data_IF_158507584182
#
_entry.id   IF_158507584182
#
_cell.length_a   1.000
_cell.length_b   1.000
_cell.length_c   1.000
_cell.angle_alpha   90.00
_cell.angle_beta   90.00
_cell.angle_gamma   90.00
#
_symmetry.space_group_name_H-M   'P 1'
#
loop_
_entity.id
_entity.type
_entity.pdbx_description
1 polymer ?
#
# COMPACT_ATOMS: atom_id res chain seq x y z
N UNK A 1 -0.99 4.40 13.37
CA UNK A 1 -1.39 5.41 12.67
C UNK A 1 -2.38 5.04 12.14
N UNK A 2 -2.55 4.41 11.20
CA UNK A 2 -3.82 3.26 10.51
C UNK A 2 -4.69 3.36 11.65
N UNK A 3 -4.22 2.42 12.35
CA UNK A 3 -5.31 1.69 13.42
C UNK A 3 -5.89 3.00 14.25
N UNK A 4 -5.68 4.11 14.58
CA UNK A 4 -6.02 5.19 14.84
C UNK A 4 -7.22 5.98 13.84
N UNK A 5 -6.14 5.91 12.82
CA UNK A 5 -7.32 6.56 11.77
C UNK A 5 -8.68 5.64 11.33
N UNK A 6 -8.62 4.20 11.59
CA UNK A 6 -9.76 3.54 11.58
C UNK A 6 -10.53 3.44 12.84
N UNK A 7 -10.43 4.02 13.73
CA UNK A 7 -11.15 3.70 14.79
C UNK A 7 -11.45 5.13 15.26
N UNK A 8 -10.60 6.25 15.31
CA UNK A 8 -11.33 7.58 15.41
C UNK A 8 -11.33 8.58 14.39
N UNK A 9 -10.97 7.83 12.98
CA UNK A 9 -10.89 9.06 11.55
C UNK A 9 -9.10 10.24 11.82
N UNK A 10 -9.24 10.74 10.80
CA UNK A 10 -8.00 11.79 10.55
C UNK A 10 -7.80 12.94 12.16
N UNK A 11 -8.85 13.28 12.18
CA UNK A 11 -8.73 13.97 13.66
C UNK A 11 -8.27 13.47 14.76
N UNK A 12 -8.92 12.43 15.14
CA UNK A 12 -8.34 11.70 15.80
C UNK A 12 -7.22 11.15 15.78
N UNK A 13 -6.70 10.61 15.10
CA UNK A 13 -5.16 10.26 15.10
C UNK A 13 -4.06 11.61 15.11
N UNK A 14 -4.93 12.81 14.38
CA UNK A 14 -3.95 13.53 14.91
C UNK A 14 -3.72 13.89 16.07
N UNK A 15 -4.75 14.11 17.05
CA UNK A 15 -4.72 14.29 18.50
C UNK A 15 -3.91 13.32 19.47
N UNK A 16 -3.61 12.15 18.79
CA UNK A 16 -3.20 10.90 19.30
C UNK A 16 -1.64 11.10 19.12
N UNK A 17 -1.17 11.54 18.30
CA UNK A 17 0.41 11.92 18.36
C UNK A 17 0.84 13.68 18.95
N UNK A 18 2.49 13.55 18.47
CA UNK A 18 3.03 14.78 19.15
C UNK A 18 2.76 15.83 18.15
N UNK A 19 2.47 17.00 18.79
CA UNK A 19 2.65 18.77 18.07
C UNK A 19 3.47 18.51 17.16
N UNK A 20 4.66 18.48 17.07
CA UNK A 20 5.50 18.13 16.10
C UNK A 20 5.42 17.76 14.78
N UNK A 21 4.90 16.07 15.25
CA UNK A 21 4.39 15.35 14.29
C UNK A 21 3.01 15.96 13.68
N UNK A 22 2.02 16.38 14.27
CA UNK A 22 0.75 16.97 13.72
C UNK A 22 1.24 18.47 12.79
N UNK A 23 1.97 19.23 12.91
CA UNK A 23 2.77 20.37 12.37
C UNK A 23 3.70 19.94 11.36
N UNK A 24 4.25 18.70 11.48
CA UNK A 24 4.89 18.03 10.33
C UNK A 24 3.76 17.57 9.13
N UNK A 25 2.95 16.57 9.16
CA UNK A 25 1.75 16.17 8.52
C UNK A 25 1.11 17.79 8.01
N UNK A 26 0.40 18.40 8.58
CA UNK A 26 -0.43 19.57 7.99
C UNK A 26 0.82 20.29 6.75
N UNK A 27 1.89 20.29 7.33
CA UNK A 27 2.72 21.34 6.53
C UNK A 27 3.55 20.64 5.27
N UNK A 28 4.13 19.18 5.43
CA UNK A 28 4.71 18.56 4.70
C UNK A 28 4.28 17.81 4.19
N UNK A 29 3.13 16.97 4.44
CA UNK A 29 2.29 16.28 3.79
C UNK A 29 1.75 16.39 2.19
N UNK A 30 0.97 17.84 2.13
CA UNK A 30 0.98 18.34 0.90
C UNK A 30 1.94 18.91 -0.04
N UNK A 31 2.83 18.89 0.29
CA UNK A 31 4.07 18.69 -0.08
C UNK A 31 4.51 17.87 -1.35
N UNK A 32 4.59 16.86 -0.33
CA UNK A 32 4.64 15.37 -1.11
C UNK A 32 3.32 14.42 -1.68
N UNK A 33 2.28 14.79 -1.36
CA UNK A 33 0.67 14.82 -1.79
C UNK A 33 0.11 15.93 -2.76
N UNK A 34 0.55 16.59 -3.62
CA UNK A 34 -0.16 17.59 -3.95
C UNK A 34 -1.00 17.42 -4.97
N UNK A 35 -1.43 18.28 -5.96
CA UNK A 35 -2.40 17.99 -6.72
C UNK A 35 -2.25 17.60 -8.40
N UNK A 36 -0.54 17.39 -8.29
CA UNK A 36 -0.42 16.30 -9.46
C UNK A 36 -0.31 15.17 -9.44
N UNK A 37 -0.43 14.35 -7.88
CA UNK A 37 -0.76 13.79 -7.05
C UNK A 37 -2.00 12.98 -7.21
N UNK A 38 -3.33 13.88 -7.37
CA UNK A 38 -4.70 14.11 -7.33
C UNK A 38 -5.08 14.15 -8.98
N UNK A 39 -4.25 14.66 -9.68
CA UNK A 39 -4.62 14.60 -11.03
C UNK A 39 -4.14 13.26 -12.25
N UNK A 40 -3.38 12.53 -11.34
CA UNK A 40 -2.79 11.40 -11.80
C UNK A 40 -3.51 10.25 -10.87
N UNK A 41 -4.33 10.66 -9.84
CA UNK A 41 -5.29 9.81 -9.63
C UNK A 41 -6.60 9.71 -10.34
N UNK A 42 -6.93 10.81 -10.50
CA UNK A 42 -8.45 10.91 -11.50
C UNK A 42 -7.90 10.29 -13.19
N UNK A 43 -6.87 10.62 -13.31
CA UNK A 43 -6.65 9.73 -15.18
C UNK A 43 -6.38 8.40 -15.07
N UNK A 44 -5.77 7.60 -13.98
CA UNK A 44 -6.10 6.28 -13.54
C UNK A 44 -7.52 5.79 -13.33
N UNK A 45 -7.95 6.51 -12.63
CA UNK A 45 -9.59 6.42 -12.28
C UNK A 45 -10.23 6.28 -13.86
N UNK A 46 -10.06 7.19 -14.51
CA UNK A 46 -10.31 7.40 -15.99
C UNK A 46 -9.86 5.93 -16.52
N UNK A 47 -8.61 5.37 -17.01
CA UNK A 47 -8.31 4.36 -17.36
C UNK A 47 -8.80 3.30 -17.27
N UNK A 48 -9.62 3.02 -15.39
CA UNK A 48 -10.56 2.25 -15.20
C UNK A 48 -11.90 2.25 -15.56
N UNK A 49 -12.31 3.42 -15.50
CA UNK A 49 -13.75 3.51 -16.28
C UNK A 49 -14.00 3.26 -17.25
N UNK A 50 -13.00 3.73 -18.26
CA UNK A 50 -13.18 3.42 -19.90
C UNK A 50 -12.61 2.07 -20.00
N UNK A 51 -12.55 1.38 -19.35
CA UNK A 51 -12.00 -0.06 -19.44
C UNK A 51 -10.84 -0.74 -19.69
N UNK A 52 -9.67 0.41 -20.43
CA UNK A 52 -8.49 0.61 -20.74
C UNK A 52 -7.40 -0.30 -19.70
N UNK A 53 -7.66 -0.63 -18.44
CA UNK A 53 -7.01 -1.11 -17.64
C UNK A 53 -7.51 -3.23 -17.62
N UNK A 54 -8.61 -2.64 -17.76
CA UNK A 54 -9.02 -4.20 -18.01
C UNK A 54 -8.42 -4.87 -19.12
N UNK A 55 -8.66 -4.25 -20.54
CA UNK A 55 -7.91 -4.61 -21.53
C UNK A 55 -6.57 -5.36 -21.57
N UNK A 56 -6.05 -4.08 -20.57
CA UNK A 56 -4.07 -4.29 -20.52
C UNK A 56 -4.18 -5.57 -19.62
N UNK A 57 -4.77 -5.61 -18.64
CA UNK A 57 -4.91 -7.00 -17.49
C UNK A 57 -5.03 -8.18 -17.96
N UNK A 58 -6.32 -8.10 -19.25
CA UNK A 58 -6.33 -9.60 -19.74
C UNK A 58 -5.30 -10.07 -20.97
N UNK A 59 -5.00 -8.96 -21.85
CA UNK A 59 -4.11 -9.02 -22.58
C UNK A 59 -2.53 -9.50 -21.99
N UNK A 60 -2.36 -9.31 -20.53
CA UNK A 60 -1.03 -9.57 -19.72
C UNK A 60 -1.76 -10.95 -19.65
N UNK A 61 -2.19 -11.23 -18.78
CA UNK A 61 -3.13 -12.37 -18.46
C UNK A 61 -2.99 -13.73 -19.93
N UNK A 62 -3.72 -13.48 -20.46
CA UNK A 62 -3.63 -14.33 -22.15
C UNK A 62 -2.40 -14.33 -22.54
N UNK A 63 -1.02 -13.60 -22.28
CA UNK A 63 0.54 -13.47 -22.97
C UNK A 63 1.44 -14.08 -21.84
N UNK A 64 0.51 -15.15 -20.70
CA UNK A 64 1.33 -15.66 -19.50
C UNK A 64 1.74 -14.89 -18.69
N UNK A 65 1.75 -13.43 -18.48
CA UNK A 65 2.32 -12.97 -17.25
C UNK A 65 3.61 -12.72 -16.98
N UNK A 66 4.13 -12.30 -18.04
CA UNK A 66 5.69 -11.95 -18.32
C UNK A 66 6.37 -11.02 -17.24
N UNK A 67 5.64 -10.01 -17.36
CA UNK A 67 5.40 -8.82 -17.17
C UNK A 67 5.16 -8.55 -15.31
N UNK A 68 3.86 -9.20 -15.51
CA UNK A 68 3.38 -9.05 -13.74
C UNK A 68 4.31 -9.83 -13.05
N UNK A 69 4.94 -11.02 -13.42
CA UNK A 69 5.84 -11.67 -12.94
C UNK A 69 6.89 -10.93 -12.36
N UNK A 70 7.66 -10.19 -13.43
CA UNK A 70 8.66 -9.61 -13.29
C UNK A 70 8.80 -8.35 -12.25
N UNK A 71 7.20 -7.89 -12.18
CA UNK A 71 7.11 -6.46 -10.96
C UNK A 71 7.02 -7.51 -9.72
N UNK A 72 6.15 -8.72 -9.59
CA UNK A 72 6.36 -9.26 -8.40
C UNK A 72 7.52 -9.56 -7.97
N UNK A 73 8.83 -10.34 -8.68
CA UNK A 73 9.66 -10.41 -8.56
C UNK A 73 10.66 -9.54 -7.81
N UNK A 74 10.84 -8.19 -8.43
CA UNK A 74 10.90 -6.72 -8.63
C UNK A 74 10.72 -6.41 -6.60
N UNK A 75 9.48 -6.95 -6.73
CA UNK A 75 8.93 -6.37 -5.50
C UNK A 75 9.69 -7.42 -3.90
N UNK A 76 9.48 -8.62 -4.57
CA UNK A 76 10.04 -9.75 -3.35
C UNK A 76 11.56 -9.64 -3.20
N UNK A 77 12.45 -8.76 -4.26
CA UNK A 77 13.74 -8.91 -3.97
C UNK A 77 13.57 -7.40 -3.44
N UNK A 78 13.14 -6.47 -3.22
CA UNK A 78 13.03 -5.22 -2.91
C UNK A 78 13.90 -5.06 -1.07
N UNK A 79 14.87 -4.23 -0.77
CA UNK A 79 15.89 -4.60 0.53
C UNK A 79 14.62 -4.31 1.56
N UNK A 80 13.42 -3.73 1.48
CA UNK A 80 12.55 -3.73 2.67
C UNK A 80 12.03 -4.42 3.44
N UNK A 81 12.04 -5.82 2.03
CA UNK A 81 11.97 -7.17 2.51
C UNK A 81 12.63 -7.85 3.22
N UNK A 82 13.93 -8.19 2.65
CA UNK A 82 15.33 -8.09 3.91
C UNK A 82 15.23 -8.18 4.90
N UNK A 83 15.09 -6.57 4.91
CA UNK A 83 15.44 -6.04 6.63
C UNK A 83 14.07 -6.28 7.42
N UNK A 84 12.49 -6.00 6.76
CA UNK A 84 11.50 -6.21 7.33
C UNK A 84 11.40 -7.85 8.00
N UNK A 85 11.42 -8.98 6.97
CA UNK A 85 11.39 -10.11 7.79
C UNK A 85 12.38 -10.07 9.00
N UNK A 86 13.73 -10.06 9.11
CA UNK A 86 14.41 -9.97 9.98
C UNK A 86 14.00 -9.33 11.37
N UNK A 87 13.21 -8.34 11.26
CA UNK A 87 12.89 -7.20 12.57
C UNK A 87 11.65 -7.73 13.02
N UNK A 88 10.75 -8.25 11.76
CA UNK A 88 9.87 -9.48 12.53
C UNK A 88 9.55 -10.73 12.91
N UNK A 89 10.89 -11.17 12.72
CA UNK A 89 11.31 -12.49 13.40
C UNK A 89 11.69 -12.08 15.05
N UNK A 90 12.19 -11.04 15.26
CA UNK A 90 12.75 -10.44 16.56
C UNK A 90 11.44 -10.24 17.16
N UNK A 91 10.35 -9.97 16.94
CA UNK A 91 8.81 -9.24 17.65
C UNK A 91 7.87 -10.57 17.84
N UNK A 92 8.12 -10.98 18.77
CA UNK A 92 6.98 -12.35 19.12
C UNK A 92 6.07 -12.39 19.40
N UNK A 93 5.20 -11.20 19.27
CA UNK A 93 4.00 -10.85 19.46
C UNK A 93 2.74 -11.14 18.56
N UNK A 94 3.97 -10.59 17.35
CA UNK A 94 3.22 -10.58 15.78
C UNK A 94 3.33 -11.92 14.99
N UNK A 95 3.84 -12.99 15.76
CA UNK A 95 3.16 -14.18 15.49
C UNK A 95 2.46 -15.14 16.22
N UNK A 96 2.12 -14.28 17.63
CA UNK A 96 1.46 -15.12 18.86
C UNK A 96 -0.30 -14.97 18.08
N UNK A 97 -0.91 -14.22 17.42
CA UNK A 97 -1.70 -13.90 16.86
C UNK A 97 -2.75 -14.26 15.58
N UNK A 98 -1.92 -14.33 14.46
CA UNK A 98 -1.98 -14.70 13.29
C UNK A 98 -2.91 -15.90 13.09
N UNK A 99 -4.65 -15.37 12.34
CA UNK A 99 -4.90 -16.09 11.25
C UNK A 99 -4.24 -15.47 10.22
N UNK A 100 -3.83 -16.75 9.25
CA UNK A 100 -3.20 -16.61 7.47
C UNK A 100 -3.68 -15.31 6.61
N UNK A 101 -3.06 -14.51 6.70
CA UNK A 101 -3.29 -13.40 5.34
C UNK A 101 -3.30 -14.31 3.91
N UNK A 102 -2.63 -15.44 4.00
CA UNK A 102 -3.57 -16.41 3.00
C UNK A 102 -4.80 -16.45 2.62
N UNK A 103 -5.24 -16.84 4.30
CA UNK A 103 -6.91 -17.66 4.43
C UNK A 103 -7.36 -16.28 3.74
N UNK A 104 -7.09 -15.52 3.84
CA UNK A 104 -8.21 -13.94 4.36
C UNK A 104 -8.09 -13.30 2.63
N UNK A 105 -7.00 -13.02 1.94
CA UNK A 105 -6.76 -12.41 0.73
C UNK A 105 -6.83 -13.80 -0.65
N UNK A 106 -7.58 -13.12 -1.54
CA UNK A 106 -7.87 -14.17 -2.40
C UNK A 106 -6.76 -14.17 -3.76
N UNK A 107 -5.11 -13.88 -2.62
CA UNK A 107 -4.30 -13.21 -3.78
C UNK A 107 -3.68 -14.67 -4.05
N UNK A 108 -2.61 -15.20 -5.13
CA UNK A 108 -1.86 -16.25 -5.80
C UNK A 108 -0.39 -16.31 -4.45
N UNK A 109 -0.54 -16.70 -3.75
CA UNK A 109 0.72 -16.68 -2.99
C UNK A 109 1.79 -17.39 -3.64
#
# INVERSE_FOLDING_TARGET
IVDLMYEQGIAGMRYSVSDTAEYGDLTRGPRVIDDHVRETMKDILGEIQSGQFAEEWVAESHSGRENFKRLEDAGHEHRVEKVGSRLREMMPWINAGKVSVQDASGGQG
#
